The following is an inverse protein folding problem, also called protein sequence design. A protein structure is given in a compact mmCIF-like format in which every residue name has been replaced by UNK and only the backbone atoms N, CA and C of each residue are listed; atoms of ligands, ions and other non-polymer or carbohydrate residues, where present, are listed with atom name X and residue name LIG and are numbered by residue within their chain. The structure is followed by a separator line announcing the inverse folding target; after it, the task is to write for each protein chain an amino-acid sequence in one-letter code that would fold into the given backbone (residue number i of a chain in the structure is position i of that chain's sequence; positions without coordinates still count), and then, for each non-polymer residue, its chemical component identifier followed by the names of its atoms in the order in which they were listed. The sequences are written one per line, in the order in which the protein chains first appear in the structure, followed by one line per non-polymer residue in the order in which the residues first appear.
data_IF_120217051468
#
_entry.id   IF_120217051468
#
_cell.length_a   1.000
_cell.length_b   1.000
_cell.length_c   1.000
_cell.angle_alpha   90.00
_cell.angle_beta   90.00
_cell.angle_gamma   90.00
#
_symmetry.space_group_name_H-M   'P 1'
#
loop_
_entity.id
_entity.type
_entity.pdbx_description
1 polymer ?
#
# COMPACT_ATOMS: atom_id res chain seq x y z
N UNK A 1 -8.68 -6.23 -1.01
CA UNK A 1 -8.63 -5.97 -2.64
C UNK A 1 -7.22 -4.96 -2.15
N UNK A 2 -6.43 -5.17 -2.59
CA UNK A 2 -5.19 -3.95 -2.34
C UNK A 2 -5.35 -2.78 -2.77
N UNK A 3 -5.69 -1.51 -2.86
CA UNK A 3 -5.86 -0.46 -3.20
C UNK A 3 -4.22 0.15 -3.91
N UNK A 4 -3.23 -0.54 -3.59
CA UNK A 4 -1.82 0.09 -4.36
C UNK A 4 -1.85 -1.39 -5.71
N UNK A 5 -2.19 -2.28 -5.87
CA UNK A 5 -2.20 -3.36 -6.79
C UNK A 5 -3.18 -4.01 -6.97
N UNK A 6 -2.73 -4.96 -8.48
CA UNK A 6 -3.78 -5.35 -8.94
C UNK A 6 -3.72 -7.21 -8.45
N UNK A 7 -3.26 -7.52 -7.68
CA UNK A 7 -3.30 -8.55 -6.77
C UNK A 7 -4.19 -9.01 -5.75
N UNK A 8 -4.54 -10.02 -5.57
CA UNK A 8 -5.28 -10.36 -4.16
C UNK A 8 -4.74 -10.95 -3.14
N UNK A 9 -3.79 -11.92 -3.31
CA UNK A 9 -3.09 -12.53 -2.27
C UNK A 9 -2.30 -12.31 -1.67
N UNK A 10 -1.73 -12.01 -0.52
CA UNK A 10 -0.81 -11.77 0.67
C UNK A 10 -1.06 -11.09 1.76
N UNK A 11 0.06 -10.34 2.60
CA UNK A 11 -0.34 -9.47 4.04
C UNK A 11 -1.27 -8.66 3.77
N UNK A 12 -2.37 -8.40 4.17
CA UNK A 12 -3.38 -7.18 3.75
C UNK A 12 -3.40 -6.66 5.32
N UNK A 13 -3.46 -4.92 4.98
CA UNK A 13 -3.70 -4.51 6.59
C UNK A 13 -4.75 -3.15 6.21
N UNK A 14 -5.17 -2.48 6.97
CA UNK A 14 -6.52 -2.03 6.79
C UNK A 14 -5.86 -0.49 6.72
N UNK A 15 -6.01 0.43 5.84
CA UNK A 15 -5.51 1.82 5.36
C UNK A 15 -6.42 2.81 6.56
N UNK A 16 -6.62 3.70 6.52
CA UNK A 16 -6.38 5.17 6.95
C UNK A 16 -8.00 5.94 6.47
N UNK A 17 -8.10 5.52 4.94
CA UNK A 17 -9.23 5.66 4.36
C UNK A 17 -10.45 4.93 4.34
N UNK A 18 -10.30 3.60 5.03
CA UNK A 18 -11.22 2.38 5.45
C UNK A 18 -10.82 1.19 4.36
N UNK A 19 -10.13 1.30 3.56
CA UNK A 19 -9.99 0.21 2.16
C UNK A 19 -8.70 -0.65 3.13
N UNK A 20 -7.95 -1.29 2.26
CA UNK A 20 -6.88 -2.08 2.52
C UNK A 20 -5.51 -2.12 1.46
N UNK A 21 -4.76 -2.45 2.16
CA UNK A 21 -3.19 -2.12 1.21
C UNK A 21 -2.52 -3.50 1.78
N UNK A 22 -1.62 -3.73 0.58
CA UNK A 22 -0.65 -4.94 1.19
C UNK A 22 0.32 -3.89 1.79
N UNK A 23 0.76 -5.06 3.24
CA UNK A 23 1.78 -4.42 3.81
C UNK A 23 3.15 -4.42 3.08
N UNK A 24 3.05 -5.25 2.24
CA UNK A 24 4.13 -5.57 1.10
C UNK A 24 4.41 -4.26 0.04
N UNK A 25 3.47 -3.95 -0.60
CA UNK A 25 3.08 -2.54 -1.36
C UNK A 25 3.31 -1.24 -0.23
N UNK A 26 3.08 -1.24 1.11
CA UNK A 26 3.13 -0.34 1.59
C UNK A 26 4.82 0.05 2.35
N UNK A 27 5.52 -0.93 2.37
CA UNK A 27 7.04 -1.03 2.98
C UNK A 27 7.71 -0.60 1.20
N UNK A 28 7.42 -1.17 -0.03
CA UNK A 28 8.45 -0.09 -1.45
C UNK A 28 7.83 0.87 -1.76
N UNK A 29 6.80 1.50 -1.57
CA UNK A 29 5.98 2.66 -1.72
C UNK A 29 7.05 3.95 -0.37
N UNK A 30 7.71 4.78 -0.99
CA UNK A 30 8.27 5.30 0.39
C UNK A 30 7.24 6.29 0.90
N UNK A 31 6.61 7.29 0.20
CA UNK A 31 5.54 8.13 0.44
C UNK A 31 4.45 7.32 1.07
N UNK A 32 4.31 6.26 1.23
CA UNK A 32 3.34 5.08 2.33
C UNK A 32 3.85 5.30 3.91
N UNK A 33 2.82 5.61 4.83
CA UNK A 33 3.35 5.30 6.21
C UNK A 33 2.50 4.15 7.04
N UNK A 34 2.95 3.73 7.92
CA UNK A 34 2.44 3.37 9.15
C UNK A 34 2.04 3.83 10.37
N UNK A 35 0.69 4.33 10.76
CA UNK A 35 0.50 4.83 12.04
C UNK A 35 1.22 4.48 13.15
N UNK A 36 1.46 3.06 13.17
CA UNK A 36 2.32 2.67 13.98
C UNK A 36 3.29 1.23 13.09
N UNK A 37 4.64 1.67 13.83
CA UNK A 37 5.65 0.67 12.95
C UNK A 37 5.57 -0.69 13.68
N UNK A 38 5.44 -0.81 15.33
CA UNK A 38 5.13 -2.21 15.70
C UNK A 38 3.99 -3.06 15.20
N UNK A 39 2.68 -2.20 14.87
CA UNK A 39 1.86 -3.04 14.63
C UNK A 39 1.55 -3.08 13.04
N UNK A 40 2.48 -2.18 12.29
CA UNK A 40 2.04 -2.05 10.83
C UNK A 40 1.00 -1.54 10.59
N UNK A 41 0.11 -1.01 11.23
CA UNK A 41 -1.41 -0.58 10.95
C UNK A 41 -1.80 0.94 11.95
N UNK A 42 -2.71 1.23 11.38
CA UNK A 42 -3.29 1.47 9.92
C UNK A 42 -2.23 1.83 9.17
N UNK A 43 -2.12 1.38 7.64
CA UNK A 43 -1.80 1.91 6.41
C UNK A 43 -1.98 3.14 6.22
N UNK A 44 -1.37 4.17 6.06
CA UNK A 44 -1.56 5.85 5.96
C UNK A 44 -1.24 6.22 4.46
N UNK A 45 -2.17 6.34 3.71
CA UNK A 45 -2.50 6.51 2.02
C UNK A 45 -2.42 8.13 1.75
N UNK A 46 -3.03 8.90 3.00
CA UNK A 46 -3.00 10.28 2.77
C UNK A 46 -1.81 10.84 2.11
N UNK A 47 -0.96 10.69 2.41
CA UNK A 47 0.27 11.10 2.38
C UNK A 47 1.21 10.85 0.81
N UNK A 48 0.26 9.92 0.34
CA UNK A 48 1.02 9.53 -1.20
C UNK A 48 -0.04 10.31 -2.21
N UNK A 49 0.76 11.00 -3.42
CA UNK A 49 -0.39 12.36 -3.97
C UNK A 49 -0.64 11.91 -4.91
N UNK A 50 -1.60 12.08 -5.63
CA UNK A 50 -2.94 11.49 -6.61
C UNK A 50 -2.30 11.12 -7.77
N UNK A 51 -0.78 12.03 -7.85
CA UNK A 51 -0.76 11.54 -9.70
C UNK A 51 0.14 10.00 -9.40
N UNK A 52 0.54 9.64 -8.07
CA UNK A 52 0.97 8.43 -8.21
C UNK A 52 0.08 7.20 -8.15
N UNK A 53 -1.00 7.37 -7.78
CA UNK A 53 -1.77 6.42 -8.12
C UNK A 53 -2.28 5.81 -10.29
N UNK A 54 -1.80 6.71 -10.50
CA UNK A 54 -2.27 6.94 -12.19
C UNK A 54 -1.01 6.31 -12.69
N UNK A 55 0.33 6.11 -11.73
CA UNK A 55 1.43 4.93 -11.64
C UNK A 55 1.59 3.73 -11.67
N UNK A 56 0.65 3.82 -10.21
CA UNK A 56 0.43 2.57 -9.19
C UNK A 56 0.15 1.26 -9.33
N UNK A 57 0.10 1.22 -10.87
CA UNK A 57 0.65 -0.17 -11.95
C UNK A 57 1.76 -0.18 -11.76
N UNK A 58 2.92 0.25 -10.23
CA UNK A 58 4.24 -0.45 -9.93
C UNK A 58 4.18 -1.60 -10.57
N UNK A 59 5.19 -2.08 -11.88
CA UNK A 59 5.29 -3.16 -12.38
C UNK A 59 5.94 -4.10 -11.09
N UNK A 60 4.78 -4.50 -10.46
CA UNK A 60 5.53 -6.15 -9.84
C UNK A 60 5.75 -7.13 -10.27
N UNK A 61 6.53 -6.73 -11.69
CA UNK A 61 6.86 -7.90 -12.79
C UNK A 61 8.38 -8.39 -12.09
N UNK A 62 8.72 -7.74 -10.74
CA UNK A 62 10.08 -8.55 -11.13
C UNK A 62 10.37 -9.01 -9.56
N UNK A 63 9.04 -9.00 -8.99
CA UNK A 63 8.88 -9.04 -7.03
C UNK A 63 8.39 -10.59 -6.78
N UNK A 64 7.32 -11.29 -7.82
CA UNK A 64 6.88 -12.45 -7.19
C UNK A 64 6.84 -13.32 -9.07
#
# INVERSE_FOLDING_TARGET
RCELCPHKDGALKRTDNGGWAHVVCALYIPEVQFANVSTMEPIVLQSVPHDRYNKVSIKFREIW
#
